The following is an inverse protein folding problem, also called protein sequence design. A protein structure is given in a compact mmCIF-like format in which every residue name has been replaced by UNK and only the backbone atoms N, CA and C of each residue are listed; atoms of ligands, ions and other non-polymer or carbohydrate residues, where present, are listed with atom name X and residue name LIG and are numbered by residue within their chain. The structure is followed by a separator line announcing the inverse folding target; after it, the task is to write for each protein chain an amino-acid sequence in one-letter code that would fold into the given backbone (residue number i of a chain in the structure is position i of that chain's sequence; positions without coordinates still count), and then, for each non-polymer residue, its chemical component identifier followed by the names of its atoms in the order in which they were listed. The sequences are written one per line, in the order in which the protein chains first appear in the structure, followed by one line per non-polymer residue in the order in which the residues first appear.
data_IF_759272498250
#
_entry.id   IF_759272498250
#
_cell.length_a   1.000
_cell.length_b   1.000
_cell.length_c   1.000
_cell.angle_alpha   90.00
_cell.angle_beta   90.00
_cell.angle_gamma   90.00
#
_symmetry.space_group_name_H-M   'P 1'
#
loop_
_entity.id
_entity.type
_entity.pdbx_description
1 polymer ?
#
# COMPACT_ATOMS: atom_id res chain seq x y z
N UNK A 1 -66.27 -46.84 46.45
CA UNK A 1 -65.18 -45.08 46.30
C UNK A 1 -64.59 -45.13 45.11
N UNK A 2 -65.24 -44.22 44.08
CA UNK A 2 -64.39 -43.98 42.97
C UNK A 2 -64.25 -42.46 43.17
N UNK A 3 -62.31 -42.61 43.21
CA UNK A 3 -61.62 -40.92 43.18
C UNK A 3 -61.61 -40.61 41.73
N UNK A 4 -62.71 -39.46 41.40
CA UNK A 4 -62.08 -38.78 40.06
C UNK A 4 -60.42 -37.44 40.65
N UNK A 5 -60.00 -38.24 39.32
CA UNK A 5 -58.85 -37.17 39.14
C UNK A 5 -59.22 -35.79 38.80
N UNK A 6 -58.78 -34.80 38.84
CA UNK A 6 -59.07 -33.39 38.29
C UNK A 6 -57.96 -33.37 37.17
N UNK A 7 -58.10 -33.16 36.06
CA UNK A 7 -57.09 -32.57 35.34
C UNK A 7 -57.00 -31.09 35.08
N UNK A 8 -55.40 -30.43 35.43
CA UNK A 8 -55.49 -28.79 35.43
C UNK A 8 -55.38 -28.28 33.97
N UNK A 9 -55.90 -27.65 33.52
CA UNK A 9 -56.31 -27.37 31.95
C UNK A 9 -55.15 -26.54 31.76
N UNK A 10 -54.58 -27.06 30.63
CA UNK A 10 -53.27 -25.65 30.31
C UNK A 10 -53.75 -25.32 29.26
N UNK A 11 -54.08 -23.55 29.56
CA UNK A 11 -54.36 -22.67 28.38
C UNK A 11 -53.38 -22.70 27.29
N UNK A 12 -53.64 -23.39 25.90
CA UNK A 12 -53.03 -22.79 25.13
C UNK A 12 -53.54 -21.76 24.60
N UNK A 13 -52.68 -20.48 24.38
CA UNK A 13 -53.12 -19.54 23.86
C UNK A 13 -52.47 -19.68 21.98
N UNK A 14 -53.86 -19.39 21.42
CA UNK A 14 -53.86 -19.75 20.01
C UNK A 14 -53.16 -18.48 19.42
N UNK A 15 -52.11 -18.40 18.84
CA UNK A 15 -51.36 -16.90 17.76
C UNK A 15 -52.62 -17.04 16.46
N UNK A 16 -52.45 -15.78 16.40
CA UNK A 16 -53.35 -15.68 15.83
C UNK A 16 -52.09 -14.83 14.16
N UNK A 17 -53.06 -15.41 12.82
CA UNK A 17 -52.27 -15.54 11.98
C UNK A 17 -51.06 -13.43 11.60
N UNK A 18 -52.32 -12.71 11.95
CA UNK A 18 -52.43 -11.51 12.04
C UNK A 18 -51.38 -10.75 13.03
N UNK A 19 -51.01 -11.17 14.44
CA UNK A 19 -49.91 -11.41 15.29
C UNK A 19 -48.49 -11.55 14.51
N UNK A 20 -48.65 -12.91 13.91
CA UNK A 20 -47.44 -13.33 13.07
C UNK A 20 -47.05 -12.44 12.22
N UNK A 21 -47.79 -11.78 11.32
CA UNK A 21 -47.37 -10.79 10.19
C UNK A 21 -46.82 -9.71 10.77
N UNK A 22 -47.39 -9.19 11.76
CA UNK A 22 -47.02 -7.93 12.48
C UNK A 22 -45.86 -8.05 13.16
N UNK A 23 -45.16 -8.93 14.23
CA UNK A 23 -44.10 -9.19 14.32
C UNK A 23 -42.76 -9.37 13.50
N UNK A 24 -42.85 -10.17 12.05
CA UNK A 24 -42.37 -10.57 11.17
C UNK A 24 -42.04 -9.25 10.72
N UNK A 25 -43.38 -8.13 10.05
CA UNK A 25 -43.49 -6.54 9.47
C UNK A 25 -42.30 -5.70 10.05
N UNK A 26 -42.34 -5.86 11.24
CA UNK A 26 -41.61 -5.14 12.40
C UNK A 26 -39.82 -5.79 12.25
N UNK A 27 -39.80 -7.29 12.68
CA UNK A 27 -38.11 -7.31 12.83
C UNK A 27 -37.59 -6.98 11.25
N UNK A 28 -38.22 -6.95 10.18
CA UNK A 28 -38.15 -6.56 8.52
C UNK A 28 -37.52 -5.38 8.30
N UNK A 29 -38.62 -4.52 9.17
CA UNK A 29 -38.50 -3.07 9.10
C UNK A 29 -37.10 -2.65 9.77
N UNK A 30 -36.87 -3.30 10.82
CA UNK A 30 -36.02 -3.05 12.05
C UNK A 30 -34.23 -3.53 11.77
N UNK A 31 -34.42 -4.93 10.53
CA UNK A 31 -33.38 -5.38 9.77
C UNK A 31 -33.03 -4.41 8.58
N UNK A 32 -33.88 -3.97 8.01
CA UNK A 32 -33.61 -3.01 7.08
C UNK A 32 -33.36 -1.40 7.17
N UNK A 33 -33.22 -1.20 8.86
CA UNK A 33 -32.77 -0.11 8.91
C UNK A 33 -31.51 -0.18 9.95
N UNK A 34 -31.36 -1.55 9.82
CA UNK A 34 -30.02 -2.11 10.96
C UNK A 34 -29.09 -2.27 10.19
N UNK A 35 -29.05 -2.95 8.78
CA UNK A 35 -28.41 -3.66 7.91
C UNK A 35 -27.43 -2.59 7.43
N UNK A 36 -27.55 -1.64 6.98
CA UNK A 36 -26.89 -0.39 6.15
C UNK A 36 -26.15 0.61 7.39
N UNK A 37 -26.58 0.39 8.18
CA UNK A 37 -25.53 1.19 9.72
C UNK A 37 -24.67 0.14 10.19
N UNK A 38 -24.74 -1.04 10.61
CA UNK A 38 -23.56 -1.97 10.47
C UNK A 38 -22.78 -2.14 9.62
N UNK A 39 -22.63 -2.04 8.13
CA UNK A 39 -21.99 -1.64 7.30
C UNK A 39 -21.04 -0.93 7.05
N UNK A 40 -21.83 0.73 7.99
CA UNK A 40 -21.45 1.32 7.61
C UNK A 40 -20.30 1.93 8.82
N UNK A 41 -20.55 1.53 9.97
CA UNK A 41 -19.86 0.84 11.34
C UNK A 41 -18.50 0.23 10.92
N UNK A 42 -18.93 -0.77 10.31
CA UNK A 42 -17.54 -1.84 10.12
C UNK A 42 -16.46 -0.75 9.18
N UNK A 43 -17.40 -0.22 8.05
CA UNK A 43 -16.21 0.12 7.45
C UNK A 43 -15.53 1.43 8.23
N UNK A 44 -16.17 2.52 8.99
CA UNK A 44 -15.19 2.92 9.80
C UNK A 44 -14.12 2.46 10.68
N UNK A 45 -14.41 1.22 11.14
CA UNK A 45 -13.56 0.76 12.20
C UNK A 45 -12.37 0.19 11.39
N UNK A 46 -12.19 -0.73 9.91
CA UNK A 46 -11.50 -0.65 9.78
C UNK A 46 -11.09 0.21 8.41
N UNK A 47 -11.11 1.26 8.42
CA UNK A 47 -10.42 2.91 8.05
C UNK A 47 -9.75 2.98 9.20
N UNK A 48 -10.21 2.76 10.32
CA UNK A 48 -9.79 3.40 11.46
C UNK A 48 -8.63 2.44 11.57
N UNK A 49 -8.45 0.80 11.64
CA UNK A 49 -7.61 0.26 11.56
C UNK A 49 -6.21 0.24 10.32
N UNK A 50 -6.26 0.90 9.22
CA UNK A 50 -5.74 0.94 8.05
C UNK A 50 -5.04 1.93 8.25
N UNK A 51 -5.50 3.12 9.39
CA UNK A 51 -4.96 4.37 9.89
C UNK A 51 -4.35 4.19 11.00
N UNK A 52 -4.90 3.36 11.76
CA UNK A 52 -3.67 2.35 13.15
C UNK A 52 -2.64 1.83 12.39
N UNK A 53 -2.72 1.44 11.84
CA UNK A 53 -1.56 0.62 11.04
C UNK A 53 -0.47 1.66 9.97
N UNK A 54 -0.76 2.40 9.86
CA UNK A 54 0.07 3.74 9.22
C UNK A 54 0.54 4.92 10.22
N UNK A 55 -0.21 4.65 11.40
CA UNK A 55 0.56 5.40 12.50
C UNK A 55 1.38 4.60 13.46
N UNK A 56 1.37 3.13 13.27
CA UNK A 56 2.42 2.18 13.90
C UNK A 56 3.68 2.24 12.97
N UNK A 57 3.23 2.07 11.29
CA UNK A 57 4.78 2.43 10.63
C UNK A 57 5.42 3.00 10.66
N UNK A 58 4.69 4.44 10.82
CA UNK A 58 5.31 6.09 11.58
C UNK A 58 6.00 5.73 12.43
N UNK A 59 6.17 5.30 13.57
CA UNK A 59 6.86 4.86 14.79
C UNK A 59 7.53 4.03 14.53
N UNK A 60 7.48 3.18 13.74
CA UNK A 60 8.62 2.06 13.22
C UNK A 60 9.52 2.62 12.74
N UNK A 61 9.47 3.48 11.94
CA UNK A 61 9.92 4.54 10.62
C UNK A 61 11.10 5.42 11.78
N UNK A 62 9.85 5.98 12.29
CA UNK A 62 11.27 6.96 13.96
C UNK A 62 12.09 6.06 14.53
N UNK A 63 11.71 4.63 15.23
CA UNK A 63 12.55 4.21 15.82
C UNK A 63 13.86 3.07 14.75
N UNK A 64 13.70 3.47 13.34
CA UNK A 64 14.82 3.01 12.67
C UNK A 64 15.52 3.90 12.63
N UNK A 65 15.14 5.34 12.70
CA UNK A 65 16.03 6.72 12.52
C UNK A 65 16.55 6.98 13.31
N UNK A 66 15.78 6.58 14.95
CA UNK A 66 16.87 6.79 16.40
C UNK A 66 17.97 5.68 16.56
N UNK A 67 18.22 4.25 15.65
CA UNK A 67 19.39 3.46 15.79
C UNK A 67 19.83 3.52 14.60
N UNK A 68 19.45 3.88 13.66
CA UNK A 68 20.57 4.14 12.44
C UNK A 68 20.92 5.60 12.10
N UNK A 69 20.42 6.59 12.62
CA UNK A 69 21.10 7.78 12.08
C UNK A 69 19.82 8.31 11.05
N UNK A 70 19.33 7.27 9.97
CA UNK A 70 18.73 7.32 8.50
C UNK A 70 17.47 6.62 8.45
N UNK A 71 16.79 7.22 7.35
CA UNK A 71 15.25 6.42 7.19
C UNK A 71 16.04 5.22 6.09
N UNK A 72 14.68 3.98 6.49
CA UNK A 72 15.06 2.93 5.72
C UNK A 72 14.53 3.43 4.03
N UNK A 73 15.79 2.47 3.66
CA UNK A 73 15.84 2.66 2.25
C UNK A 73 14.09 1.74 1.72
N UNK A 74 13.45 2.34 0.79
CA UNK A 74 12.18 1.85 -0.03
C UNK A 74 12.60 0.77 -0.94
N UNK A 75 13.94 0.82 -1.36
CA UNK A 75 14.64 -0.64 -2.01
C UNK A 75 16.18 -0.14 -1.97
N UNK A 76 16.35 -1.66 -1.10
CA UNK A 76 17.96 -1.85 -1.15
C UNK A 76 18.53 -3.16 -2.15
N UNK A 77 20.20 -3.03 -1.68
CA UNK A 77 21.12 -3.86 -2.18
C UNK A 77 21.07 -5.37 -1.00
N UNK A 78 21.24 -6.61 -1.05
CA UNK A 78 21.66 -7.05 0.00
C UNK A 78 22.82 -8.43 -0.26
N UNK A 79 23.44 -7.49 -0.93
CA UNK A 79 24.83 -8.18 -1.86
C UNK A 79 25.07 -9.95 -2.25
N UNK A 80 23.94 -9.90 -2.55
CA UNK A 80 23.71 -11.21 -3.45
C UNK A 80 23.42 -11.14 -5.46
N UNK A 81 23.70 -12.30 -5.67
CA UNK A 81 23.75 -12.06 -7.47
C UNK A 81 22.06 -12.25 -7.05
N UNK A 82 21.37 -10.69 -7.84
CA UNK A 82 19.77 -11.49 -8.14
C UNK A 82 19.47 -10.13 -8.02
N UNK A 83 19.96 -8.90 -7.14
CA UNK A 83 19.60 -7.57 -7.58
C UNK A 83 18.54 -6.92 -6.55
N UNK A 84 19.26 -5.58 -5.57
CA UNK A 84 19.12 -4.91 -5.40
C UNK A 84 17.28 -4.19 -5.30
N UNK A 85 16.85 -4.90 -4.72
CA UNK A 85 15.02 -5.15 -4.70
C UNK A 85 14.79 -5.31 -3.51
N UNK A 86 15.11 -5.27 -2.20
CA UNK A 86 14.54 -5.72 -1.05
C UNK A 86 14.16 -4.30 -0.57
N UNK A 87 12.72 -4.82 -0.08
CA UNK A 87 11.57 -3.83 0.75
C UNK A 87 12.61 -3.54 1.61
N UNK A 88 11.97 -1.95 2.14
CA UNK A 88 12.79 -1.41 3.29
C UNK A 88 12.22 -2.13 4.49
N UNK A 89 10.81 -2.70 4.54
CA UNK A 89 10.44 -3.43 5.20
C UNK A 89 11.12 -4.44 6.39
N UNK A 90 11.98 -4.77 5.88
CA UNK A 90 12.66 -6.04 6.17
C UNK A 90 13.63 -5.10 7.48
N UNK A 91 14.12 -3.98 6.91
CA UNK A 91 14.70 -3.10 8.05
C UNK A 91 13.91 -2.89 8.95
N UNK A 92 12.09 -2.58 8.62
CA UNK A 92 11.14 -2.22 10.13
C UNK A 92 11.35 -3.41 10.55
N UNK A 93 11.10 -4.47 10.70
CA UNK A 93 11.03 -5.90 11.12
C UNK A 93 10.82 -5.64 12.70
N UNK A 94 12.25 -5.54 13.30
CA UNK A 94 12.55 -5.11 14.75
C UNK A 94 11.69 -4.25 15.34
N UNK A 95 11.16 -3.60 14.82
CA UNK A 95 10.12 -1.80 15.07
C UNK A 95 8.96 -2.34 14.73
N UNK A 96 7.93 -3.42 14.44
CA UNK A 96 7.11 -3.73 14.35
C UNK A 96 6.68 -5.15 15.08
N UNK A 97 7.43 -5.52 15.96
CA UNK A 97 7.54 -7.03 16.99
C UNK A 97 7.60 -8.02 15.51
N UNK A 98 8.36 -8.06 14.75
CA UNK A 98 8.57 -9.24 14.09
C UNK A 98 10.33 -9.48 13.72
N UNK A 99 10.34 -9.20 15.19
CA UNK A 99 12.42 -9.66 15.59
C UNK A 99 12.09 -11.06 15.04
N UNK A 100 11.77 -12.07 15.32
CA UNK A 100 12.07 -13.57 14.60
C UNK A 100 12.03 -13.91 13.47
N UNK A 101 11.36 -13.24 12.68
CA UNK A 101 11.38 -13.26 11.16
C UNK A 101 12.93 -12.62 10.98
N UNK A 102 13.16 -11.09 11.41
CA UNK A 102 14.27 -10.73 11.20
C UNK A 102 15.44 -11.41 11.47
N UNK A 103 15.27 -12.29 12.34
CA UNK A 103 16.42 -13.08 12.85
C UNK A 103 16.53 -14.20 12.31
N UNK A 104 15.13 -14.51 11.84
CA UNK A 104 15.37 -16.00 10.68
C UNK A 104 16.20 -15.16 9.04
N UNK A 105 15.90 -14.36 8.77
CA UNK A 105 16.28 -13.09 7.63
C UNK A 105 17.97 -13.43 7.75
N UNK A 106 18.22 -12.73 8.83
CA UNK A 106 19.56 -12.69 9.42
C UNK A 106 20.52 -13.68 9.34
N UNK A 107 20.17 -14.77 10.02
CA UNK A 107 20.70 -16.26 10.27
C UNK A 107 20.99 -16.56 8.80
N UNK A 108 20.05 -16.83 8.14
CA UNK A 108 20.18 -17.73 7.08
C UNK A 108 19.90 -19.09 7.09
N UNK A 109 20.87 -19.99 6.74
CA UNK A 109 20.77 -21.19 6.89
C UNK A 109 19.63 -21.94 6.33
N UNK A 110 19.60 -23.05 6.60
CA UNK A 110 18.94 -24.62 5.70
C UNK A 110 17.17 -24.11 6.64
N UNK A 111 17.51 -23.77 7.65
CA UNK A 111 15.83 -23.02 8.74
C UNK A 111 15.51 -22.20 8.26
N UNK A 112 16.11 -21.08 7.22
CA UNK A 112 14.87 -20.27 6.35
C UNK A 112 14.55 -20.87 4.98
N UNK A 113 15.24 -22.08 4.46
CA UNK A 113 14.74 -22.61 3.68
C UNK A 113 13.12 -23.29 4.25
N UNK A 114 12.01 -23.43 3.09
CA UNK A 114 10.69 -24.64 3.03
C UNK A 114 11.67 -25.87 2.98
N UNK A 115 12.41 -26.35 1.94
CA UNK A 115 12.73 -27.56 1.59
C UNK A 115 13.69 -28.32 2.84
N UNK A 116 14.16 -27.19 3.44
CA UNK A 116 15.13 -27.65 4.59
C UNK A 116 16.68 -27.90 4.13
N UNK A 117 16.71 -27.63 2.92
CA UNK A 117 18.27 -28.19 1.96
C UNK A 117 18.66 -27.20 1.29
N UNK A 118 18.17 -25.98 0.82
CA UNK A 118 18.71 -24.75 0.14
C UNK A 118 19.48 -24.05 1.94
N UNK A 119 20.89 -23.50 1.48
CA UNK A 119 21.56 -23.32 2.67
C UNK A 119 21.30 -21.80 1.88
N UNK A 120 20.23 -20.57 2.73
CA UNK A 120 20.85 -19.24 2.14
C UNK A 120 21.63 -18.75 3.43
N UNK A 121 22.46 -17.45 2.82
CA UNK A 121 23.43 -16.43 3.30
C UNK A 121 22.69 -15.96 3.85
N UNK A 122 22.92 -14.93 5.18
CA UNK A 122 21.80 -13.77 5.83
C UNK A 122 21.88 -13.03 5.01
N UNK A 123 20.55 -12.33 5.03
CA UNK A 123 20.32 -11.38 4.01
C UNK A 123 19.99 -11.45 2.72
N UNK A 124 21.14 -12.51 1.87
CA UNK A 124 21.48 -13.03 0.45
C UNK A 124 20.25 -13.79 -0.04
N UNK A 125 19.12 -13.21 -0.42
CA UNK A 125 18.23 -13.98 -1.32
C UNK A 125 17.57 -12.95 -1.83
N UNK A 126 16.39 -13.46 -3.40
CA UNK A 126 16.09 -12.53 -4.14
C UNK A 126 14.55 -12.69 -2.95
N UNK A 127 14.06 -11.17 -3.22
CA UNK A 127 12.25 -10.85 -2.84
C UNK A 127 11.51 -11.89 -3.79
N UNK A 128 11.57 -12.57 -4.30
CA UNK A 128 10.88 -13.71 -5.29
C UNK A 128 11.09 -15.47 -5.16
N UNK A 129 12.26 -15.45 -4.60
CA UNK A 129 12.13 -16.75 -3.91
C UNK A 129 11.55 -17.37 -2.97
N UNK A 130 10.46 -18.68 -3.55
CA UNK A 130 9.59 -18.76 -2.89
C UNK A 130 9.79 -20.29 -2.45
N UNK A 131 11.31 -20.30 -2.13
CA UNK A 131 11.34 -21.59 -1.05
C UNK A 131 11.93 -20.58 0.01
N UNK A 132 12.25 -19.24 0.34
CA UNK A 132 13.00 -19.00 1.35
C UNK A 132 11.46 -18.45 2.28
N UNK A 133 11.34 -19.13 3.43
CA UNK A 133 10.30 -19.23 4.72
C UNK A 133 9.45 -17.36 4.73
N UNK A 134 10.22 -16.83 4.65
CA UNK A 134 10.09 -14.79 4.80
C UNK A 134 8.94 -14.67 4.14
N UNK A 135 9.54 -14.83 2.70
CA UNK A 135 8.68 -14.34 1.31
C UNK A 135 7.19 -14.94 2.07
N UNK A 136 7.12 -15.97 2.30
CA UNK A 136 5.61 -16.50 2.30
C UNK A 136 4.79 -16.48 3.34
N UNK A 137 5.77 -15.38 4.89
CA UNK A 137 5.30 -14.81 5.78
C UNK A 137 4.27 -14.11 5.72
N UNK A 138 2.95 -13.59 6.35
CA UNK A 138 2.08 -12.47 6.37
C UNK A 138 2.44 -12.04 7.38
N UNK A 139 2.20 -10.89 7.19
CA UNK A 139 2.42 -9.57 8.38
C UNK A 139 0.98 -9.07 8.50
N UNK A 140 0.27 -9.16 9.60
CA UNK A 140 -0.79 -8.68 9.86
C UNK A 140 -0.87 -6.84 9.81
N UNK A 141 -0.02 -6.53 10.41
CA UNK A 141 0.14 -5.41 10.48
C UNK A 141 0.39 -4.40 8.93
N UNK A 142 0.97 -4.75 7.98
CA UNK A 142 1.28 -4.59 6.77
C UNK A 142 -0.07 -4.88 5.62
N UNK A 143 -1.10 -5.20 6.04
CA UNK A 143 -2.49 -5.60 5.48
C UNK A 143 -3.60 -4.66 6.06
N UNK A 144 -4.07 -4.04 5.16
CA UNK A 144 -5.50 -3.11 5.45
C UNK A 144 -6.57 -4.13 5.28
N UNK A 145 -7.50 -3.80 6.25
CA UNK A 145 -8.65 -5.15 6.49
C UNK A 145 -9.98 -4.59 5.32
N UNK A 146 -9.39 -3.13 4.83
CA UNK A 146 -10.55 -3.18 3.70
C UNK A 146 -10.73 -3.88 2.50
N UNK A 147 -9.15 -3.69 1.77
CA UNK A 147 -8.56 -4.76 0.66
C UNK A 147 -8.86 -5.88 0.78
N UNK A 148 -9.17 -6.65 1.82
CA UNK A 148 -9.33 -8.30 1.82
C UNK A 148 -8.07 -8.77 1.40
N UNK A 149 -7.99 -10.36 1.03
CA UNK A 149 -6.75 -11.11 1.40
C UNK A 149 -6.84 -11.03 -0.61
N UNK A 150 -5.76 -11.93 -1.24
CA UNK A 150 -5.76 -11.79 -2.80
C UNK A 150 -4.74 -13.44 -2.60
N UNK A 151 -4.91 -13.85 -3.83
CA UNK A 151 -4.27 -15.37 -3.66
C UNK A 151 -3.29 -15.20 -5.43
N UNK A 152 -3.64 -13.77 -5.37
CA UNK A 152 -2.45 -13.49 -6.94
C UNK A 152 -0.96 -13.71 -6.22
N UNK A 153 -0.11 -14.35 -6.91
CA UNK A 153 1.03 -14.51 -6.97
C UNK A 153 1.62 -15.70 -5.42
N UNK A 154 0.42 -15.91 -5.29
CA UNK A 154 0.95 -17.14 -3.79
C UNK A 154 1.86 -18.22 -4.46
N UNK A 155 2.82 -18.20 -3.41
CA UNK A 155 2.90 -18.58 -1.76
C UNK A 155 3.28 -16.87 -1.36
N UNK A 156 3.16 -16.41 -2.28
CA UNK A 156 4.17 -14.76 -1.53
C UNK A 156 2.93 -13.84 -0.91
N UNK A 157 3.83 -13.21 0.25
CA UNK A 157 2.81 -12.47 0.77
C UNK A 157 2.81 -10.75 0.55
N UNK A 158 1.92 -10.24 0.58
CA UNK A 158 1.98 -8.53 -0.19
C UNK A 158 1.77 -7.90 0.98
N UNK A 159 1.50 -6.29 0.95
CA UNK A 159 1.73 -4.91 1.65
C UNK A 159 0.73 -4.74 0.78
N UNK A 160 -0.16 -3.41 1.78
CA UNK A 160 -1.21 -2.44 1.75
C UNK A 160 -0.22 -1.02 1.32
N UNK A 161 0.49 -1.39 2.52
CA UNK A 161 1.59 0.04 2.39
C UNK A 161 2.53 0.47 1.64
N UNK A 162 2.82 1.48 1.27
CA UNK A 162 4.18 1.57 0.25
C UNK A 162 4.74 2.55 0.36
N UNK A 163 6.57 2.46 0.34
CA UNK A 163 7.32 4.01 0.01
C UNK A 163 7.12 4.89 -0.56
N UNK A 164 6.87 6.08 -0.29
CA UNK A 164 6.83 7.27 -1.32
C UNK A 164 8.29 7.04 -1.79
N UNK A 165 8.16 7.35 -3.40
CA UNK A 165 9.12 7.56 -3.86
C UNK A 165 9.21 9.33 -4.56
N UNK A 166 8.57 9.69 -4.30
CA UNK A 166 8.19 11.41 -4.57
C UNK A 166 7.21 11.17 -5.84
N UNK A 167 7.66 12.19 -6.08
CA UNK A 167 6.49 13.18 -7.64
C UNK A 167 7.26 12.92 -8.39
N UNK A 168 7.98 11.75 -9.08
CA UNK A 168 8.98 11.69 -10.07
C UNK A 168 8.71 10.19 -10.44
N UNK A 169 8.33 10.19 -12.29
CA UNK A 169 8.49 8.68 -12.58
C UNK A 169 9.64 8.07 -12.67
N UNK A 170 10.30 8.72 -12.42
CA UNK A 170 11.87 8.12 -12.91
C UNK A 170 12.49 6.91 -11.92
N UNK A 171 12.97 6.26 -11.95
CA UNK A 171 14.14 5.14 -11.59
C UNK A 171 14.44 6.01 -10.62
N UNK A 172 14.55 5.58 -9.02
CA UNK A 172 14.70 6.01 -7.49
C UNK A 172 15.84 5.11 -7.12
N UNK A 173 16.21 3.94 -7.84
CA UNK A 173 16.88 3.22 -7.51
C UNK A 173 18.70 3.50 -7.61
N UNK A 174 18.98 3.93 -6.31
CA UNK A 174 20.66 4.52 -6.22
C UNK A 174 21.70 4.14 -7.20
N UNK A 175 21.32 2.62 -7.04
CA UNK A 175 21.88 1.68 -7.69
C UNK A 175 22.54 1.61 -9.33
N UNK A 176 21.60 2.36 -9.86
CA UNK A 176 21.48 2.44 -11.50
C UNK A 176 21.46 3.95 -11.55
N UNK A 177 22.41 4.09 -12.57
CA UNK A 177 22.64 5.32 -12.81
C UNK A 177 21.37 6.30 -13.21
N UNK A 178 20.10 5.42 -13.68
CA UNK A 178 19.13 5.75 -14.22
C UNK A 178 18.20 7.47 -14.11
N UNK A 179 18.15 7.78 -12.39
CA UNK A 179 18.33 9.13 -12.28
C UNK A 179 18.81 10.34 -13.06
N UNK A 180 19.86 10.11 -13.39
CA UNK A 180 20.81 11.40 -14.04
C UNK A 180 21.43 11.85 -13.39
N UNK A 181 21.53 12.12 -11.77
CA UNK A 181 22.13 13.16 -11.23
C UNK A 181 20.56 13.70 -11.09
N UNK A 182 19.30 13.89 -11.41
CA UNK A 182 18.05 14.60 -11.15
C UNK A 182 17.40 14.49 -9.93
N UNK A 183 18.25 14.74 -8.97
CA UNK A 183 18.16 14.46 -7.44
C UNK A 183 17.00 13.06 -7.22
N UNK A 184 16.98 12.74 -5.48
CA UNK A 184 15.99 11.99 -5.12
C UNK A 184 15.04 13.43 -4.17
N UNK A 185 14.13 12.95 -4.80
CA UNK A 185 12.59 13.41 -4.07
C UNK A 185 11.79 13.30 -2.93
N UNK A 186 11.66 11.75 -3.11
CA UNK A 186 10.58 11.48 -2.32
C UNK A 186 11.18 10.96 -1.02
N UNK A 187 10.64 10.60 0.08
CA UNK A 187 11.48 10.59 1.34
C UNK A 187 11.81 8.92 1.77
N UNK A 188 12.04 8.03 0.93
CA UNK A 188 12.38 6.45 1.06
C UNK A 188 13.68 6.21 -0.14
N UNK A 189 13.93 7.36 -0.66
CA UNK A 189 14.42 6.85 -1.60
C UNK A 189 16.22 7.38 -1.31
N UNK A 190 16.99 6.77 -1.90
CA UNK A 190 18.18 7.13 -1.31
C UNK A 190 19.07 6.01 -0.86
N UNK A 191 20.87 5.93 -0.47
CA UNK A 191 21.27 4.69 0.73
C UNK A 191 22.11 3.93 -0.51
N UNK A 192 22.47 4.41 -1.72
CA UNK A 192 23.92 3.43 -2.62
C UNK A 192 24.09 4.65 -3.43
N UNK A 193 25.48 4.70 -3.62
CA UNK A 193 26.44 5.06 -4.79
C UNK A 193 26.88 6.39 -3.66
N UNK A 194 26.56 7.55 -4.79
CA UNK A 194 26.69 9.13 -4.60
C UNK A 194 25.54 10.03 -4.01
N UNK A 195 24.45 8.92 -4.07
CA UNK A 195 23.11 9.41 -3.46
C UNK A 195 23.21 9.67 -2.16
N UNK A 196 23.60 9.19 -1.29
CA UNK A 196 23.66 9.27 0.19
C UNK A 196 22.43 8.69 0.72
N UNK A 197 22.64 8.36 2.40
CA UNK A 197 21.33 7.39 2.76
C UNK A 197 20.37 8.80 3.25
N UNK A 198 19.20 8.97 3.77
CA UNK A 198 17.75 9.78 3.72
C UNK A 198 17.91 9.84 5.22
N UNK A 199 17.82 11.28 5.99
CA UNK A 199 17.98 11.40 6.87
C UNK A 199 16.68 12.56 7.54
N UNK A 200 16.54 12.58 8.59
CA UNK A 200 15.46 14.07 9.04
C UNK A 200 15.72 15.41 8.24
N UNK A 201 17.35 15.80 8.58
CA UNK A 201 17.58 16.93 8.18
C UNK A 201 17.43 17.36 6.83
N UNK A 202 17.36 16.21 6.06
CA UNK A 202 17.39 16.29 4.70
C UNK A 202 15.83 16.42 3.70
N UNK A 203 15.18 16.65 4.77
CA UNK A 203 13.47 16.76 4.32
C UNK A 203 13.46 18.28 4.22
N UNK A 204 13.78 18.88 3.20
CA UNK A 204 13.54 20.93 3.52
C UNK A 204 12.46 21.39 3.51
N UNK A 205 11.29 20.59 3.21
CA UNK A 205 9.98 20.64 3.11
C UNK A 205 8.76 20.59 4.01
N UNK A 206 9.81 20.56 5.14
CA UNK A 206 9.15 19.49 6.68
C UNK A 206 8.62 18.48 6.60
N UNK A 207 8.34 17.51 7.74
CA UNK A 207 8.61 16.49 7.76
C UNK A 207 6.91 16.68 7.74
N UNK A 208 6.06 17.51 8.48
CA UNK A 208 5.03 17.53 8.38
C UNK A 208 3.91 17.48 7.08
N UNK A 209 5.05 18.41 6.16
CA UNK A 209 4.47 18.50 4.45
C UNK A 209 4.97 17.76 3.43
N UNK A 210 5.49 16.73 3.71
CA UNK A 210 6.09 15.12 3.30
C UNK A 210 5.31 14.14 3.32
N UNK A 211 4.86 13.53 2.47
CA UNK A 211 4.53 12.39 2.35
C UNK A 211 5.70 10.75 2.84
N UNK A 212 5.65 10.34 3.47
CA UNK A 212 6.61 8.95 3.70
C UNK A 212 5.69 7.79 2.89
N UNK A 213 4.58 7.56 3.60
CA UNK A 213 3.88 6.36 3.31
C UNK A 213 2.57 6.59 2.85
N UNK A 214 1.59 5.78 1.97
CA UNK A 214 0.30 5.89 1.36
C UNK A 214 0.05 4.12 1.30
N UNK A 215 -1.40 4.00 1.05
CA UNK A 215 -1.98 2.86 0.87
C UNK A 215 -2.06 2.59 -0.55
N UNK A 216 -2.81 1.00 -0.58
CA UNK A 216 -2.53 0.87 -2.24
C UNK A 216 -3.08 -0.20 -1.58
N UNK A 217 -3.83 -0.61 -3.18
CA UNK A 217 -4.56 -1.86 -3.13
C UNK A 217 -3.88 -3.26 -3.82
N UNK A 218 -4.48 -4.10 -3.37
CA UNK A 218 -3.60 -5.28 -3.52
C UNK A 218 -3.95 -5.91 -4.69
N UNK A 219 -3.39 -6.30 -6.02
CA UNK A 219 -3.49 -6.92 -7.10
C UNK A 219 -4.49 -8.07 -7.02
N UNK A 220 -5.37 -8.17 -7.62
CA UNK A 220 -6.75 -9.37 -7.60
C UNK A 220 -6.51 -10.63 -8.44
N UNK A 221 -6.69 -11.87 -8.52
CA UNK A 221 -6.94 -12.78 -9.50
C UNK A 221 -7.95 -12.11 -10.61
N UNK A 222 -7.52 -12.37 -11.78
CA UNK A 222 -7.99 -12.21 -12.50
C UNK A 222 -8.71 -10.47 -12.96
N UNK A 223 -7.89 -9.11 -12.09
CA UNK A 223 -8.14 -8.17 -11.76
C UNK A 223 -7.84 -7.32 -13.04
N UNK A 224 -8.89 -6.25 -13.27
CA UNK A 224 -8.23 -5.14 -14.49
C UNK A 224 -8.58 -3.64 -14.22
N UNK A 225 -9.08 -3.57 -13.17
CA UNK A 225 -9.33 -1.90 -12.45
C UNK A 225 -8.58 -1.51 -11.90
N UNK A 226 -8.73 -0.01 -11.44
CA UNK A 226 -7.61 0.52 -10.08
C UNK A 226 -8.23 0.01 -8.89
N UNK A 227 -9.35 -0.52 -8.55
CA UNK A 227 -10.04 -1.02 -7.44
C UNK A 227 -9.78 -2.75 -7.24
N UNK A 228 -9.24 -3.19 -8.36
CA UNK A 228 -8.46 -4.56 -8.04
C UNK A 228 -6.78 -4.21 -8.18
N UNK A 229 -6.31 -3.58 -8.19
CA UNK A 229 -4.84 -3.34 -7.94
C UNK A 229 -4.37 -3.88 -9.45
N UNK A 230 -4.81 -3.19 -10.29
CA UNK A 230 -3.65 -3.81 -11.78
C UNK A 230 -3.48 -2.41 -11.95
N UNK A 231 -2.30 -2.74 -12.83
CA UNK A 231 -1.37 -1.84 -13.42
C UNK A 231 -1.62 -1.65 -15.14
N UNK A 232 -2.01 -0.76 -15.72
CA UNK A 232 -1.33 -0.58 -17.01
C UNK A 232 -0.15 -1.14 -17.14
N UNK A 233 -0.15 -1.72 -18.39
CA UNK A 233 1.53 -2.53 -19.03
C UNK A 233 1.55 -1.85 -20.33
N UNK A 234 2.85 -2.09 -21.28
CA UNK A 234 3.17 -1.67 -22.83
C UNK A 234 3.31 -0.23 -23.00
N UNK A 235 3.59 0.82 -21.61
CA UNK A 235 3.57 1.99 -21.82
C UNK A 235 5.23 2.53 -21.45
N UNK A 236 5.81 2.95 -22.18
CA UNK A 236 7.30 3.14 -22.46
C UNK A 236 7.63 4.28 -21.03
N UNK A 237 8.89 3.73 -20.56
CA UNK A 237 9.46 4.66 -19.73
C UNK A 237 9.57 6.62 -20.43
N UNK A 238 9.84 6.30 -22.17
CA UNK A 238 9.86 7.91 -22.36
C UNK A 238 8.50 8.44 -22.84
N UNK A 239 7.05 7.48 -22.43
CA UNK A 239 5.97 8.02 -22.57
C UNK A 239 5.65 9.10 -20.94
N UNK A 240 5.58 7.91 -20.04
CA UNK A 240 5.17 8.44 -18.95
C UNK A 240 5.81 9.23 -17.69
N UNK A 241 7.53 9.38 -17.90
CA UNK A 241 8.35 10.25 -17.34
C UNK A 241 8.05 11.77 -18.03
N UNK A 242 8.00 11.73 -19.42
CA UNK A 242 7.62 13.08 -19.91
C UNK A 242 5.88 13.17 -19.58
N UNK A 243 5.21 12.78 -19.51
CA UNK A 243 3.47 12.94 -19.67
C UNK A 243 3.00 11.43 -19.03
N UNK A 244 2.50 11.94 -17.85
CA UNK A 244 2.11 11.12 -16.80
C UNK A 244 0.37 10.51 -17.20
N UNK A 245 0.06 11.67 -18.38
CA UNK A 245 -1.44 11.46 -18.85
C UNK A 245 -1.89 10.21 -19.44
N UNK A 246 -0.93 9.79 -19.84
CA UNK A 246 -0.18 8.42 -21.03
C UNK A 246 -0.96 7.18 -19.90
N UNK A 247 -1.12 7.32 -18.76
CA UNK A 247 -1.69 6.57 -17.62
C UNK A 247 -3.22 6.75 -17.68
N UNK A 248 -3.43 7.91 -17.61
CA UNK A 248 -5.49 8.02 -17.82
C UNK A 248 -5.81 7.67 -18.76
N UNK A 249 -5.00 7.96 -19.96
CA UNK A 249 -5.86 7.25 -21.16
C UNK A 249 -5.95 5.56 -21.80
N UNK A 250 -4.68 4.97 -20.55
CA UNK A 250 -5.23 3.58 -20.94
C UNK A 250 -6.34 2.79 -19.98
N UNK A 251 -7.13 4.16 -19.37
CA UNK A 251 -8.27 3.88 -18.40
C UNK A 251 -9.68 3.84 -19.01
N UNK A 252 -10.43 3.01 -18.68
CA UNK A 252 -11.59 3.35 -19.65
C UNK A 252 -12.98 3.52 -18.69
N UNK A 253 -12.88 4.85 -17.65
CA UNK A 253 -13.90 5.38 -17.28
C UNK A 253 -15.21 4.72 -17.30
N UNK A 254 -15.77 4.80 -19.05
CA UNK A 254 -17.06 4.10 -18.70
C UNK A 254 -17.14 1.92 -18.22
N UNK A 255 -16.22 1.69 -18.91
CA UNK A 255 -16.19 0.16 -18.03
C UNK A 255 -15.78 -0.33 -16.90
N UNK A 256 -15.16 1.07 -16.12
CA UNK A 256 -14.03 0.81 -15.33
C UNK A 256 -13.04 -0.43 -15.47
N UNK A 257 -12.59 -0.56 -16.00
CA UNK A 257 -10.99 -1.35 -16.75
C UNK A 257 -10.02 -0.58 -17.34
N UNK A 258 -8.82 -1.06 -17.12
CA UNK A 258 -8.02 -0.79 -18.39
C UNK A 258 -8.41 -1.43 -19.38
N UNK A 259 -8.07 -0.39 -21.21
CA UNK A 259 -8.12 -1.00 -22.02
C UNK A 259 -7.00 -1.35 -22.74
N UNK A 260 -5.32 -1.62 -21.99
CA UNK A 260 -4.70 -2.47 -23.05
C UNK A 260 -4.54 -3.62 -21.92
N UNK A 261 -3.07 -3.87 -22.19
CA UNK A 261 -2.42 -4.56 -21.33
C UNK A 261 -2.57 -4.32 -19.99
N UNK A 262 -2.55 -5.09 -18.67
CA UNK A 262 -2.82 -4.92 -17.46
C UNK A 262 -1.67 -5.77 -16.91
N UNK A 263 -1.30 -5.85 -15.63
CA UNK A 263 -0.46 -6.80 -14.91
C UNK A 263 -1.05 -6.60 -13.75
N UNK A 264 -0.70 -7.59 -13.23
CA UNK A 264 -1.42 -8.20 -11.34
C UNK A 264 0.03 -7.81 -10.47
N UNK A 265 0.38 -6.93 -9.77
CA UNK A 265 1.57 -6.38 -9.34
C UNK A 265 1.51 -5.69 -7.94
N UNK A 266 0.67 -5.23 -8.04
CA UNK A 266 0.10 -3.93 -6.98
C UNK A 266 0.52 -4.89 -5.65
N UNK A 267 1.57 -4.47 -4.68
CA UNK A 267 1.43 -4.88 -3.35
C UNK A 267 1.29 -6.38 -3.20
N UNK A 268 1.61 -7.33 -3.83
CA UNK A 268 1.97 -8.59 -3.46
C UNK A 268 3.32 -9.45 -3.15
N UNK A 269 4.03 -8.32 -2.94
CA UNK A 269 5.23 -8.52 -2.66
C UNK A 269 6.01 -7.92 -1.48
N UNK A 270 5.68 -8.40 -0.33
CA UNK A 270 6.33 -7.18 0.94
C UNK A 270 7.46 -7.11 1.16
N UNK A 271 8.75 -8.12 0.66
CA UNK A 271 9.99 -7.94 0.56
C UNK A 271 10.15 -7.06 -0.64
N UNK A 272 9.99 -7.14 -1.90
CA UNK A 272 10.39 -6.35 -2.96
C UNK A 272 10.13 -5.07 -3.20
N UNK A 273 11.07 -3.97 -3.25
CA UNK A 273 11.23 -2.90 -2.99
C UNK A 273 10.79 -2.10 -4.70
N UNK A 274 10.61 -2.68 -5.92
CA UNK A 274 10.40 -2.17 -6.92
C UNK A 274 9.08 -1.67 -6.51
N UNK A 275 8.48 -0.37 -7.39
CA UNK A 275 7.21 0.88 -7.67
C UNK A 275 6.27 -0.60 -7.25
N UNK A 276 6.36 -1.61 -8.74
CA UNK A 276 4.91 -2.25 -8.46
C UNK A 276 4.79 -2.97 -7.01
N UNK A 277 5.48 -2.93 -6.24
CA UNK A 277 5.70 -4.12 -4.78
C UNK A 277 5.54 -3.47 -3.73
N UNK A 278 6.21 -2.60 -3.43
CA UNK A 278 6.29 -1.71 -2.12
C UNK A 278 6.67 0.35 -2.63
N UNK A 279 6.36 0.55 -3.73
CA UNK A 279 6.44 1.41 -3.33
C UNK A 279 5.39 2.94 -4.13
N UNK A 280 5.58 3.82 -4.06
CA UNK A 280 4.48 4.95 -4.73
C UNK A 280 5.17 5.73 -5.28
N UNK A 281 4.35 6.86 -5.90
CA UNK A 281 4.40 8.13 -6.64
C UNK A 281 3.42 9.38 -6.21
N UNK A 282 3.71 10.24 -6.54
CA UNK A 282 2.92 11.21 -6.04
C UNK A 282 2.64 12.15 -6.94
N UNK A 283 2.13 11.67 -8.39
CA UNK A 283 1.77 11.99 -9.72
C UNK A 283 0.62 12.69 -9.85
N UNK A 284 -0.51 11.62 -9.97
CA UNK A 284 -1.77 11.64 -10.52
C UNK A 284 -2.43 11.82 -8.95
N UNK A 285 -2.40 11.54 -8.34
CA UNK A 285 -3.32 11.64 -6.83
C UNK A 285 -3.63 9.38 -6.78
N UNK A 286 -4.72 10.33 -5.45
CA UNK A 286 -5.41 8.91 -4.96
C UNK A 286 -6.70 8.53 -5.86
N UNK A 287 -5.94 6.86 -6.21
CA UNK A 287 -7.25 6.24 -7.05
C UNK A 287 -7.54 6.32 -8.45
N UNK A 288 -6.17 7.21 -8.67
CA UNK A 288 -6.29 6.76 -10.54
C UNK A 288 -5.07 6.05 -11.24
N UNK A 289 -5.50 5.66 -12.57
CA UNK A 289 -4.86 4.01 -13.20
C UNK A 289 -3.25 4.82 -12.99
N UNK A 290 -2.57 3.50 -12.46
CA UNK A 290 -1.14 3.00 -12.68
C UNK A 290 -0.45 3.03 -13.54
N UNK A 291 0.80 2.81 -14.17
CA UNK A 291 0.70 2.65 -15.47
C UNK A 291 2.58 2.55 -15.16
N UNK A 292 3.11 1.53 -15.97
CA UNK A 292 4.78 1.09 -16.09
C UNK A 292 5.05 -0.12 -17.41
N UNK A 293 6.01 0.11 -17.99
CA UNK A 293 6.44 -0.26 -18.58
C UNK A 293 6.53 -1.86 -18.51
N UNK A 294 6.59 -2.73 -19.06
CA UNK A 294 6.74 -4.37 -19.19
C UNK A 294 7.94 -4.58 -18.40
N UNK A 295 7.60 -5.55 -17.34
CA UNK A 295 8.50 -6.22 -16.29
C UNK A 295 8.12 -5.43 -15.11
N UNK A 296 7.99 -6.60 -14.40
CA UNK A 296 7.58 -6.30 -12.94
C UNK A 296 8.81 -5.04 -11.98
N UNK A 297 9.98 -5.21 -12.47
CA UNK A 297 11.43 -4.45 -11.67
C UNK A 297 11.16 -3.11 -12.18
N UNK A 298 10.23 -2.83 -12.72
CA UNK A 298 10.48 -1.14 -13.81
C UNK A 298 9.98 -0.05 -12.79
N UNK A 299 10.25 1.08 -13.30
CA UNK A 299 9.21 2.38 -12.80
C UNK A 299 8.15 2.65 -13.47
N UNK A 300 7.65 3.41 -13.00
CA UNK A 300 6.37 3.60 -13.77
C UNK A 300 5.52 5.02 -12.57
N UNK A 301 4.36 5.09 -12.32
CA UNK A 301 3.37 5.84 -12.28
C UNK A 301 1.93 5.20 -11.60
N UNK A 302 2.49 5.16 -10.02
CA UNK A 302 1.88 3.86 -9.15
C UNK A 302 1.20 5.28 -7.81
N UNK A 303 -0.23 5.68 -7.87
CA UNK A 303 -0.13 6.38 -6.51
C UNK A 303 -1.02 5.92 -5.40
N UNK A 304 -1.25 6.09 -4.54
CA UNK A 304 -2.11 5.68 -3.54
C UNK A 304 -3.46 5.40 -4.13
N UNK A 305 -3.79 3.75 -3.97
CA UNK A 305 -5.24 3.32 -4.33
C UNK A 305 -5.88 2.69 -2.73
N UNK A 306 -6.96 2.97 -2.85
CA UNK A 306 -8.01 2.49 -1.33
C UNK A 306 -9.26 1.93 -1.95
N UNK A 307 -9.80 1.18 -0.90
CA UNK A 307 -11.57 0.73 -0.90
C UNK A 307 -12.29 2.08 -0.07
N UNK A 308 -11.63 2.73 0.86
CA UNK A 308 -11.84 3.56 1.20
C UNK A 308 -12.92 4.83 0.11
N UNK A 309 -14.46 5.24 0.57
CA UNK A 309 -14.61 5.91 -0.48
C UNK A 309 -14.10 7.73 -0.29
N UNK A 310 -13.63 8.23 -1.51
CA UNK A 310 -13.07 9.37 -1.70
C UNK A 310 -11.33 9.98 -1.58
N UNK A 311 -11.35 8.99 -1.43
CA UNK A 311 -9.47 9.42 -1.58
C UNK A 311 -8.45 7.75 -0.75
N UNK A 312 -7.45 8.38 -0.03
CA UNK A 312 -6.70 7.01 0.84
C UNK A 312 -6.05 7.32 1.55
N UNK A 313 -5.39 7.06 2.41
CA UNK A 313 -4.49 6.91 3.88
C UNK A 313 -3.15 7.39 3.45
N UNK A 314 -2.62 8.69 3.87
CA UNK A 314 -1.19 8.48 3.53
C UNK A 314 -0.40 9.04 5.06
N UNK A 315 1.02 8.30 5.29
CA UNK A 315 1.40 8.65 6.35
C UNK A 315 2.52 10.21 6.31
N UNK A 316 2.19 10.83 6.60
CA UNK A 316 3.12 11.75 7.05
C UNK A 316 4.70 11.67 7.39
N UNK A 317 5.69 12.31 6.79
CA UNK A 317 6.90 12.04 7.46
C UNK A 317 6.88 12.29 9.00
N UNK A 318 6.65 13.58 9.95
CA UNK A 318 6.17 13.78 11.58
C UNK A 318 5.36 12.42 12.23
N UNK A 319 4.90 11.54 11.22
CA UNK A 319 4.41 10.10 11.89
C UNK A 319 2.63 10.52 11.77
N UNK A 320 1.85 12.22 11.57
CA UNK A 320 0.79 12.39 11.33
C UNK A 320 0.02 11.39 10.29
N UNK A 321 -1.12 10.97 10.75
CA UNK A 321 -1.49 10.08 9.05
C UNK A 321 -3.21 10.67 8.91
N UNK A 322 -2.79 11.07 7.59
CA UNK A 322 -4.08 12.22 6.92
C UNK A 322 -4.97 11.50 5.97
N UNK A 323 -5.97 11.67 5.70
CA UNK A 323 -6.97 11.20 4.74
C UNK A 323 -7.13 12.12 3.60
N UNK A 324 -6.32 11.26 2.34
CA UNK A 324 -6.35 12.30 0.85
C UNK A 324 -7.08 12.23 0.39
N UNK A 325 -7.90 13.34 0.09
CA UNK A 325 -8.81 13.50 -1.32
C UNK A 325 -8.59 12.65 -2.80
N UNK A 326 -9.25 12.32 -3.52
CA UNK A 326 -8.84 11.77 -4.91
C UNK A 326 -9.34 12.82 -6.07
N UNK A 327 -9.46 14.12 -5.33
CA UNK A 327 -9.86 15.39 -5.86
C UNK A 327 -8.55 16.51 -5.35
N UNK A 328 -7.62 15.98 -4.74
CA UNK A 328 -6.83 16.79 -4.65
C UNK A 328 -5.65 17.42 -5.45
N UNK A 329 -5.58 18.89 -5.65
CA UNK A 329 -4.89 19.44 -6.80
C UNK A 329 -3.66 18.34 -7.28
N UNK A 330 -3.96 17.74 -8.58
CA UNK A 330 -3.01 16.93 -8.88
C UNK A 330 -1.99 17.80 -10.03
N UNK A 331 -2.27 18.85 -10.35
CA UNK A 331 -1.43 19.82 -11.52
C UNK A 331 -1.84 19.60 -12.55
N UNK A 332 -0.79 19.56 -13.75
CA UNK A 332 -0.48 19.12 -14.71
C UNK A 332 -0.24 17.63 -14.81
N UNK A 333 -0.57 16.68 -15.32
CA UNK A 333 -0.20 15.51 -15.47
C UNK A 333 0.73 15.20 -16.73
N UNK A 334 0.79 15.97 -17.77
CA UNK A 334 0.91 15.78 -18.97
C UNK A 334 2.59 17.01 -19.05
N UNK A 335 2.79 17.42 -17.32
CA UNK A 335 4.44 17.40 -17.37
C UNK A 335 5.67 17.07 -17.13
N UNK A 336 6.55 16.65 -17.60
CA UNK A 336 7.47 16.05 -17.54
C UNK A 336 8.12 16.45 -15.85
N UNK A 337 8.11 14.84 -15.56
CA UNK A 337 8.75 14.47 -14.25
C UNK A 337 10.10 15.83 -13.76
N UNK A 338 9.53 16.25 -12.74
CA UNK A 338 10.54 17.56 -11.73
C UNK A 338 11.79 16.79 -11.46
N UNK A 339 12.95 17.28 -11.46
CA UNK A 339 14.47 17.12 -10.82
C UNK A 339 15.16 18.39 -9.85
N UNK A 340 15.75 17.64 -9.11
CA UNK A 340 16.04 18.70 -7.80
C UNK A 340 15.26 19.23 -6.95
N UNK A 341 15.88 20.37 -6.77
CA UNK A 341 15.09 21.12 -6.22
C UNK A 341 14.00 22.05 -6.74
N UNK A 342 13.72 21.58 -8.27
CA UNK A 342 12.45 22.05 -8.76
C UNK A 342 11.35 21.98 -8.20
N UNK A 343 10.46 23.19 -8.57
CA UNK A 343 8.97 22.98 -7.88
C UNK A 343 8.02 21.66 -9.42
N UNK A 344 7.61 20.66 -8.03
CA UNK A 344 6.16 19.91 -8.62
C UNK A 344 5.39 20.57 -9.49
N UNK A 345 5.35 20.03 -10.50
CA UNK A 345 4.05 20.70 -11.40
C UNK A 345 2.67 19.45 -11.19
N UNK A 346 3.07 19.13 -10.46
CA UNK A 346 1.88 17.81 -9.95
C UNK A 346 1.37 18.73 -8.78
N UNK A 347 0.82 19.85 -8.97
CA UNK A 347 0.12 20.62 -7.57
C UNK A 347 0.35 20.12 -6.25
N UNK A 348 -0.71 20.32 -5.52
CA UNK A 348 -0.09 20.22 -3.98
C UNK A 348 0.10 18.85 -3.80
N UNK A 349 -0.62 17.50 -4.52
CA UNK A 349 -0.47 16.35 -4.24
C UNK A 349 1.28 15.91 -4.56
N UNK A 350 1.89 16.63 -5.91
CA UNK A 350 3.43 16.72 -6.06
C UNK A 350 4.09 16.85 -4.91
N UNK A 351 3.83 18.09 -4.69
CA UNK A 351 4.66 18.74 -3.62
C UNK A 351 4.63 17.89 -2.15
N UNK A 352 3.21 17.54 -2.00
CA UNK A 352 3.61 16.29 -0.62
C UNK A 352 4.65 15.27 -1.02
N UNK A 353 4.54 14.89 -1.98
CA UNK A 353 6.04 13.87 -2.42
C UNK A 353 7.16 14.22 -2.24
N UNK A 354 7.31 15.63 -2.52
CA UNK A 354 8.50 16.05 -2.65
C UNK A 354 9.50 16.31 -1.42
N UNK A 355 10.76 16.24 -0.95
CA UNK A 355 11.33 16.30 0.55
C UNK A 355 12.30 18.16 0.04
N UNK A 356 12.26 18.11 -0.93
CA UNK A 356 13.23 19.17 -1.31
C UNK A 356 12.24 20.46 -2.29
N UNK A 357 11.52 20.56 -3.52
CA UNK A 357 11.06 21.34 -4.20
C UNK A 357 10.89 22.43 -3.65
N UNK A 358 10.85 23.05 -2.47
CA UNK A 358 9.94 24.46 -1.57
C UNK A 358 9.24 24.87 -1.82
N UNK A 359 7.84 24.04 -2.07
CA UNK A 359 6.46 25.04 -2.34
C UNK A 359 5.77 24.90 -1.19
N UNK A 360 5.25 26.28 -0.64
CA UNK A 360 4.24 26.36 0.81
C UNK A 360 2.95 25.22 0.68
N UNK A 361 2.81 23.95 1.06
CA UNK A 361 1.52 23.55 0.76
C UNK A 361 0.39 24.21 2.16
N UNK A 362 -0.88 24.56 1.29
CA UNK A 362 -1.42 24.74 1.97
C UNK A 362 -2.84 23.68 2.95
N UNK A 363 -3.79 24.13 3.49
CA UNK A 363 -4.69 23.11 3.83
C UNK A 363 -4.43 21.86 2.96
N UNK A 364 -5.09 20.60 2.88
CA UNK A 364 -5.22 19.66 2.45
C UNK A 364 -5.76 18.80 3.18
#
# INVERSE_FOLDING_TARGET
MKQRHKRKGSFTFGFTLIELLVVIAIIAILIALLLPAVQQAREAARRTECKNKLKQLGIAVHGYHEVHGCMPMASGSNGGPGGRRQSGFVGLLPFIDQAPLFNLIAAGGTAAAVDGTTNYNGFDFVPWDNNHKAVRTSIPMLLCPSDGDSTEQLPRRGSNYMFSRGDTAWDTNPAWNGNGGRGLRGFFVGGSGNSGVRRIRDVTDGLSNTIAMGERIKAKPGGNSILTGAIATNITQAQYRVDASVCLNNYNNTTDQYAGSSARWGGLRWMDGAMSFTGMSTILGPNKPSCSQPGDQQDGVQDPTSQHAGGAQVLMGDGAVRFISENIDAGNPASTSPSGSARSPFGIWGALGSVSGGEPVGDF
#
